data_IF_372486578956
#
_entry.id   IF_372486578956
#
_cell.length_a   1.000
_cell.length_b   1.000
_cell.length_c   1.000
_cell.angle_alpha   90.00
_cell.angle_beta   90.00
_cell.angle_gamma   90.00
#
_symmetry.space_group_name_H-M   'P 1'
#
loop_
_entity.id
_entity.type
_entity.pdbx_description
1 polymer ?
#
# COMPACT_ATOMS: atom_id res chain seq x y z
N UNK A 1 -4.34 8.57 25.10
CA UNK A 1 -3.90 10.02 24.17
C UNK A 1 -5.04 9.82 22.84
N UNK A 2 -6.06 10.60 22.58
CA UNK A 2 -6.44 10.65 21.04
C UNK A 2 -5.72 11.22 19.88
N UNK A 3 -5.55 10.50 18.76
CA UNK A 3 -4.89 10.65 17.61
C UNK A 3 -5.82 10.33 16.06
N UNK A 4 -5.90 11.47 15.18
CA UNK A 4 -6.07 11.26 14.39
C UNK A 4 -5.45 10.95 12.82
N UNK A 5 -5.51 10.14 11.90
CA UNK A 5 -5.33 9.98 10.41
C UNK A 5 -5.37 11.09 9.35
N UNK A 6 -4.82 11.05 8.63
CA UNK A 6 -5.29 11.65 6.99
C UNK A 6 -4.39 10.83 6.23
N UNK A 7 -4.92 10.29 4.92
CA UNK A 7 -4.21 9.62 4.50
C UNK A 7 -4.66 10.43 2.72
N UNK A 8 -3.73 10.52 2.26
CA UNK A 8 -3.35 10.96 0.82
C UNK A 8 -2.73 9.67 -0.39
N UNK A 9 -3.15 9.78 -1.68
CA UNK A 9 -2.66 8.47 -2.24
C UNK A 9 -3.08 7.00 -2.82
N UNK A 10 -2.48 5.86 -2.65
CA UNK A 10 -3.33 5.13 -3.21
C UNK A 10 -3.84 4.04 -1.74
N UNK A 11 -4.34 2.89 -2.31
CA UNK A 11 -4.55 1.80 -1.50
C UNK A 11 -3.58 1.04 -0.60
N UNK A 12 -2.46 1.00 -1.21
CA UNK A 12 -1.25 0.66 -0.07
C UNK A 12 -1.32 1.71 1.23
N UNK A 13 -1.22 3.00 0.85
CA UNK A 13 -1.39 4.40 1.96
C UNK A 13 -2.59 4.11 2.83
N UNK A 14 -3.89 4.07 2.33
CA UNK A 14 -4.87 3.83 3.11
C UNK A 14 -4.97 1.98 4.00
N UNK A 15 -4.12 0.84 3.66
CA UNK A 15 -3.72 0.08 4.39
C UNK A 15 -2.72 -0.11 5.62
N UNK A 16 -1.87 0.87 5.17
CA UNK A 16 -0.66 1.37 6.05
C UNK A 16 -1.13 2.14 6.89
N UNK A 17 -2.50 3.11 6.74
CA UNK A 17 -2.79 4.13 7.82
C UNK A 17 -4.02 3.40 8.48
N UNK A 18 -4.72 2.15 7.93
CA UNK A 18 -5.67 1.02 8.93
C UNK A 18 -4.33 0.42 9.92
N UNK A 19 -3.13 -0.15 9.55
CA UNK A 19 -2.47 -1.10 10.40
C UNK A 19 -1.99 0.04 11.45
N UNK A 20 -1.44 1.48 11.24
CA UNK A 20 -1.04 2.36 11.92
C UNK A 20 -1.99 2.99 13.24
N UNK A 21 -3.21 2.87 12.49
CA UNK A 21 -4.87 3.08 13.24
C UNK A 21 -4.95 2.18 14.22
N UNK A 22 -5.18 0.59 13.60
CA UNK A 22 -4.82 -0.16 14.68
C UNK A 22 -3.88 -0.20 15.78
N UNK A 23 -2.98 -0.05 15.24
CA UNK A 23 -1.14 -0.08 16.61
C UNK A 23 -1.49 0.93 17.39
N UNK A 24 -2.01 1.88 17.28
CA UNK A 24 -2.53 3.28 17.98
C UNK A 24 -3.90 2.28 19.01
N UNK A 25 -4.63 1.69 18.59
CA UNK A 25 -5.78 1.13 19.45
C UNK A 25 -5.48 0.12 20.00
N UNK A 26 -4.03 -0.67 19.84
CA UNK A 26 -3.61 -1.65 20.69
C UNK A 26 -2.99 -1.41 21.39
N UNK A 27 -2.28 -0.45 21.37
CA UNK A 27 -1.40 0.73 22.50
C UNK A 27 -2.14 1.41 23.40
N UNK A 28 -3.77 0.93 23.92
CA UNK A 28 -4.59 2.15 24.32
C UNK A 28 -4.98 3.36 23.92
N UNK A 29 -4.28 3.56 22.88
CA UNK A 29 -5.24 5.21 22.59
C UNK A 29 -6.54 5.07 21.32
N UNK A 30 -7.11 6.24 21.77
CA UNK A 30 -8.52 6.32 20.92
C UNK A 30 -8.46 7.32 19.65
N UNK A 31 -8.99 7.08 18.44
CA UNK A 31 -8.95 7.54 17.36
C UNK A 31 -10.34 8.68 17.33
N UNK A 32 -10.02 9.89 16.93
CA UNK A 32 -10.47 10.72 16.25
C UNK A 32 -10.87 11.32 14.70
N UNK A 33 -11.38 12.16 14.32
CA UNK A 33 -11.73 13.18 13.37
C UNK A 33 -10.34 13.41 13.03
N UNK A 34 -9.68 13.78 11.91
CA UNK A 34 -8.83 14.45 11.19
C UNK A 34 -9.07 16.21 11.80
N UNK A 35 -10.96 16.74 11.61
CA UNK A 35 -11.25 18.12 12.21
C UNK A 35 -11.59 18.37 13.42
N UNK A 36 -11.46 17.22 13.95
CA UNK A 36 -11.33 17.13 15.79
C UNK A 36 -10.13 17.85 16.41
N UNK A 37 -10.12 18.28 17.36
CA UNK A 37 -8.73 18.51 18.48
C UNK A 37 -8.29 17.27 19.06
N UNK A 38 -6.83 16.65 18.76
CA UNK A 38 -6.41 15.45 18.91
C UNK A 38 -5.19 16.20 19.29
N UNK A 39 -4.55 15.02 20.65
CA UNK A 39 -2.90 15.28 20.77
C UNK A 39 -2.03 14.95 19.86
N UNK A 40 -2.42 14.08 18.71
CA UNK A 40 -1.86 13.83 17.75
C UNK A 40 -2.17 13.55 16.28
N UNK A 41 -1.44 13.83 15.11
CA UNK A 41 -1.81 14.01 13.72
C UNK A 41 -0.95 13.05 13.10
N UNK A 42 -1.87 11.74 12.74
CA UNK A 42 -0.66 11.28 11.27
C UNK A 42 -1.13 11.51 9.86
N UNK A 43 -0.17 12.05 9.02
CA UNK A 43 -0.43 12.21 7.89
C UNK A 43 0.52 11.69 6.91
N UNK A 44 -0.15 10.31 6.03
CA UNK A 44 0.32 9.42 4.99
C UNK A 44 0.43 10.09 3.91
N UNK A 45 1.26 10.76 3.28
CA UNK A 45 1.48 11.44 2.45
C UNK A 45 1.68 10.83 1.01
N UNK A 46 1.38 11.48 -0.11
CA UNK A 46 1.06 10.68 -1.37
C UNK A 46 2.51 11.63 -2.58
N UNK A 47 3.37 11.49 -3.67
CA UNK A 47 3.74 12.15 -4.56
C UNK A 47 3.56 12.25 -5.52
N UNK A 48 2.77 11.12 -6.25
CA UNK A 48 2.43 10.85 -7.79
C UNK A 48 2.21 12.14 -8.48
N UNK A 49 1.65 13.24 -7.85
CA UNK A 49 1.21 14.71 -8.34
C UNK A 49 1.92 15.68 -8.15
N UNK A 50 2.38 16.76 -8.05
CA UNK A 50 2.49 17.74 -7.59
C UNK A 50 1.30 18.55 -6.89
N UNK A 51 -0.04 17.98 -7.33
CA UNK A 51 -1.37 18.19 -6.65
C UNK A 51 -1.20 17.41 -5.39
N UNK A 52 -1.09 16.14 -5.08
CA UNK A 52 -0.77 15.84 -4.23
C UNK A 52 0.26 16.25 -2.55
N UNK A 53 1.42 16.43 -3.51
CA UNK A 53 2.34 17.41 -2.45
C UNK A 53 2.25 18.33 -1.82
N UNK A 54 1.04 19.20 -2.44
CA UNK A 54 0.68 20.44 -1.84
C UNK A 54 -0.52 20.27 -1.22
N UNK A 55 -1.29 18.91 -1.21
CA UNK A 55 -2.06 18.38 -0.25
C UNK A 55 -1.48 18.05 0.72
N UNK A 56 -0.75 17.45 0.81
CA UNK A 56 0.49 17.38 1.95
C UNK A 56 0.43 17.79 2.58
N UNK A 57 1.31 19.31 1.81
CA UNK A 57 1.57 20.36 2.76
C UNK A 57 0.28 21.04 3.52
N UNK A 58 -0.38 21.16 3.17
CA UNK A 58 -1.85 21.94 3.58
C UNK A 58 -2.06 21.37 4.67
N UNK A 59 -2.33 19.84 4.49
CA UNK A 59 -2.84 19.35 5.91
C UNK A 59 -1.79 19.33 7.16
N UNK A 60 -0.74 19.25 6.40
CA UNK A 60 0.37 19.60 8.01
C UNK A 60 0.14 21.06 8.78
N UNK A 61 0.09 22.09 7.96
CA UNK A 61 -0.61 23.27 7.97
C UNK A 61 -1.58 23.20 8.85
N UNK A 62 -2.67 22.75 8.34
CA UNK A 62 -3.90 22.79 8.97
C UNK A 62 -3.90 22.22 10.40
N UNK A 63 -3.24 20.94 10.41
CA UNK A 63 -2.81 20.53 11.88
C UNK A 63 -2.50 21.63 12.99
N UNK A 64 -1.40 21.88 12.61
CA UNK A 64 -0.92 22.83 12.91
C UNK A 64 -1.88 24.28 13.27
N UNK A 65 -2.14 24.71 12.62
CA UNK A 65 -3.45 25.90 12.77
C UNK A 65 -4.47 25.42 14.03
N UNK A 66 -5.30 23.88 13.71
CA UNK A 66 -6.56 23.94 14.65
C UNK A 66 -5.55 23.62 16.06
N UNK A 67 -4.45 22.27 16.59
CA UNK A 67 -4.20 22.21 17.68
C UNK A 67 -1.99 22.41 17.30
N UNK A 68 -1.70 23.69 17.67
CA UNK A 68 -0.40 24.32 17.81
C UNK A 68 0.35 23.27 18.39
N UNK A 69 -0.33 22.48 19.54
CA UNK A 69 0.53 22.17 20.99
C UNK A 69 0.37 20.10 20.41
N UNK A 70 -0.42 19.57 19.52
CA UNK A 70 -0.47 18.41 19.11
C UNK A 70 1.13 18.00 18.55
N UNK A 71 1.19 16.91 18.62
CA UNK A 71 2.44 16.07 17.86
C UNK A 71 2.19 15.55 16.42
N UNK A 72 3.02 16.26 15.49
CA UNK A 72 2.77 16.06 14.00
C UNK A 72 3.40 15.01 13.30
N UNK A 73 2.93 13.90 12.91
CA UNK A 73 3.53 13.09 12.34
C UNK A 73 3.84 13.06 10.78
N UNK A 74 4.70 12.61 10.25
CA UNK A 74 4.44 12.46 8.36
C UNK A 74 5.36 11.53 8.05
N UNK A 75 4.13 10.42 7.37
CA UNK A 75 5.14 9.41 6.57
C UNK A 75 4.69 9.50 5.01
N UNK A 76 5.28 8.14 4.42
CA UNK A 76 4.53 8.12 2.77
C UNK A 76 5.70 8.75 2.00
N UNK A 77 4.51 8.56 0.43
CA UNK A 77 6.20 8.48 -0.41
C UNK A 77 6.42 10.53 -0.66
N UNK A 78 5.84 10.86 -0.35
CA UNK A 78 6.61 12.13 -0.31
C UNK A 78 7.28 12.74 0.69
N UNK A 79 6.95 12.32 2.15
CA UNK A 79 7.99 12.20 3.06
C UNK A 79 9.42 11.41 2.86
N UNK A 80 8.97 10.16 1.64
CA UNK A 80 10.45 9.82 1.33
C UNK A 80 11.03 10.18 0.10
N UNK A 81 10.45 10.61 -0.77
CA UNK A 81 10.81 11.58 -1.86
C UNK A 81 11.60 13.07 -1.78
N UNK A 82 11.06 13.42 -0.58
CA UNK A 82 11.34 15.07 -0.47
C UNK A 82 11.07 15.24 1.02
N UNK A 83 12.48 15.21 1.95
CA UNK A 83 12.30 14.61 2.86
C UNK A 83 12.71 16.29 3.84
N UNK A 84 13.56 17.06 2.83
CA UNK A 84 13.64 18.94 3.36
C UNK A 84 12.07 19.31 3.52
N UNK A 85 11.52 19.13 2.20
CA UNK A 85 10.56 20.30 2.10
C UNK A 85 9.55 19.72 3.71
N UNK A 86 9.17 18.67 4.12
CA UNK A 86 8.82 18.43 5.22
C UNK A 86 9.29 19.04 6.50
N UNK A 87 10.73 18.80 6.82
CA UNK A 87 11.24 19.06 7.84
C UNK A 87 11.29 20.84 7.96
N UNK A 88 10.94 21.40 7.19
CA UNK A 88 10.51 23.35 6.91
C UNK A 88 9.02 23.16 7.31
N UNK A 89 8.21 22.08 7.47
CA UNK A 89 7.20 22.24 8.09
C UNK A 89 6.38 22.14 9.50
N UNK A 90 7.88 21.67 10.42
CA UNK A 90 7.87 21.75 11.66
C UNK A 90 6.85 20.74 11.99
N UNK A 91 7.08 19.59 11.63
CA UNK A 91 6.71 18.46 11.86
C UNK A 91 7.23 17.80 13.27
N UNK A 92 6.96 17.20 14.01
CA UNK A 92 7.36 16.24 15.56
C UNK A 92 8.45 15.22 15.07
N UNK A 93 7.91 14.21 14.14
CA UNK A 93 7.93 12.76 14.01
C UNK A 93 7.72 12.50 12.10
N UNK A 94 9.10 12.24 11.95
CA UNK A 94 9.46 12.11 10.21
C UNK A 94 9.65 10.53 9.89
N UNK A 95 9.10 10.23 9.14
CA UNK A 95 9.93 8.78 9.01
C UNK A 95 9.32 8.47 6.93
N UNK A 96 9.82 7.86 6.09
CA UNK A 96 9.84 7.62 4.81
C UNK A 96 8.59 6.76 4.33
N UNK A 97 8.85 5.44 3.51
CA UNK A 97 8.06 4.79 3.19
C UNK A 97 7.72 3.05 3.78
N UNK A 98 8.90 2.89 4.81
CA UNK A 98 8.63 1.80 5.92
C UNK A 98 8.86 2.28 6.99
N UNK A 99 8.79 0.78 8.30
CA UNK A 99 8.93 1.22 9.36
C UNK A 99 7.32 1.99 10.10
N UNK A 100 6.66 1.43 10.01
CA UNK A 100 5.51 1.92 10.08
C UNK A 100 5.04 1.69 11.87
N UNK A 101 5.14 0.33 11.88
CA UNK A 101 5.41 0.19 13.36
C UNK A 101 6.19 1.21 14.22
N UNK A 102 7.54 1.19 14.23
CA UNK A 102 8.27 1.92 14.61
C UNK A 102 7.59 3.83 14.51
N UNK A 103 7.53 3.99 13.71
CA UNK A 103 6.37 5.17 13.52
C UNK A 103 5.55 5.50 14.30
N UNK A 104 4.59 4.71 15.20
CA UNK A 104 3.44 4.64 15.91
C UNK A 104 4.08 4.82 17.22
N UNK A 105 5.18 4.28 17.40
CA UNK A 105 6.10 4.01 18.70
C UNK A 105 5.85 5.84 19.00
N UNK A 106 7.22 5.90 17.93
CA UNK A 106 8.10 7.36 18.20
C UNK A 106 6.66 8.20 18.18
N UNK A 107 5.22 8.45 17.78
CA UNK A 107 4.01 9.41 17.84
C UNK A 107 3.52 9.01 19.17
N UNK A 108 3.81 8.05 20.14
CA UNK A 108 3.14 8.08 21.00
C UNK A 108 3.90 8.70 22.34
N UNK A 109 5.77 8.29 22.16
CA UNK A 109 6.83 8.39 22.94
C UNK A 109 7.25 10.41 22.36
N UNK A 110 6.50 11.24 21.22
CA UNK A 110 7.17 12.54 21.09
C UNK A 110 5.33 12.87 21.77
N UNK A 111 4.31 12.51 21.88
CA UNK A 111 3.32 12.65 22.33
C UNK A 111 3.28 13.19 24.24
N UNK A 112 4.54 12.15 24.55
CA UNK A 112 5.08 12.06 26.04
C UNK A 112 5.97 13.12 26.84
N UNK A 113 7.23 12.81 25.48
CA UNK A 113 8.01 13.63 25.82
C UNK A 113 8.77 14.61 25.30
N UNK A 114 7.72 15.12 24.12
CA UNK A 114 8.24 16.37 22.80
C UNK A 114 9.45 16.21 22.18
N UNK A 115 9.97 15.04 22.57
CA UNK A 115 11.58 14.84 21.58
C UNK A 115 10.82 14.39 20.12
N UNK A 116 11.39 15.01 19.13
CA UNK A 116 11.36 15.21 17.62
C UNK A 116 11.86 13.75 17.18
N UNK A 117 11.81 13.43 16.58
CA UNK A 117 12.16 11.71 15.36
C UNK A 117 12.35 12.51 14.23
N UNK A 118 13.42 11.86 13.39
CA UNK A 118 13.90 12.30 11.94
C UNK A 118 14.53 10.84 11.68
N UNK A 119 13.62 9.65 11.06
CA UNK A 119 13.95 8.60 10.27
C UNK A 119 14.11 8.06 9.26
N UNK A 120 14.17 9.37 8.18
CA UNK A 120 14.11 8.75 6.75
C UNK A 120 14.90 7.81 6.18
N UNK A 121 15.00 6.68 5.89
CA UNK A 121 16.12 6.36 5.34
C UNK A 121 15.89 6.40 4.00
N UNK A 122 16.86 5.59 3.31
CA UNK A 122 17.35 5.24 1.97
C UNK A 122 16.67 3.94 1.29
N UNK A 123 15.66 4.38 0.52
CA UNK A 123 14.30 3.83 -0.37
C UNK A 123 15.36 2.87 -0.97
N UNK A 124 16.31 2.86 -1.47
CA UNK A 124 17.22 1.87 -2.40
C UNK A 124 18.04 1.47 -1.85
N UNK A 125 18.06 1.26 -0.40
CA UNK A 125 18.76 -0.08 0.19
C UNK A 125 17.98 -1.29 0.82
N UNK A 126 18.85 -1.96 1.02
CA UNK A 126 17.85 -3.80 2.23
C UNK A 126 17.19 -3.30 2.38
N UNK A 127 15.45 -3.97 2.10
CA UNK A 127 14.29 -3.46 2.94
C UNK A 127 13.52 -5.06 2.88
N UNK A 128 13.07 -5.55 3.97
CA UNK A 128 12.36 -6.33 4.46
C UNK A 128 11.14 -6.08 3.97
N UNK A 129 10.15 -7.00 3.77
CA UNK A 129 8.90 -6.20 3.81
C UNK A 129 8.09 -6.35 5.51
N UNK A 130 7.49 -5.52 5.49
CA UNK A 130 6.76 -5.23 6.82
C UNK A 130 5.62 -6.07 6.88
N UNK A 131 5.19 -6.72 7.79
CA UNK A 131 4.09 -7.42 7.86
C UNK A 131 3.37 -6.61 9.01
N UNK A 132 2.26 -5.73 8.26
CA UNK A 132 1.38 -4.80 9.55
C UNK A 132 0.03 -5.42 9.41
N UNK A 133 -0.64 -4.74 10.94
CA UNK A 133 -1.96 -5.46 10.89
C UNK A 133 -2.73 -5.05 10.19
N UNK A 134 -3.78 -6.37 9.28
CA UNK A 134 -5.05 -5.68 8.76
C UNK A 134 -6.05 -6.20 9.37
N UNK A 135 -7.10 -5.45 8.96
CA UNK A 135 -8.53 -5.53 9.22
C UNK A 135 -8.96 -4.16 10.57
N UNK A 136 -9.41 -5.08 11.04
CA UNK A 136 -9.88 -4.13 12.59
C UNK A 136 -10.85 -2.85 12.57
N UNK A 137 -11.50 -3.26 10.99
CA UNK A 137 -12.46 -1.92 11.11
C UNK A 137 -13.96 -2.32 11.16
N UNK A 138 -14.13 -2.44 11.93
CA UNK A 138 -15.25 -3.77 12.16
C UNK A 138 -17.28 -2.87 11.30
N UNK A 139 -16.76 -1.61 10.72
CA UNK A 139 -18.19 -1.12 9.83
C UNK A 139 -17.74 -1.43 8.27
N UNK A 140 -16.88 -2.11 8.07
CA UNK A 140 -16.26 -2.20 6.60
C UNK A 140 -16.52 -3.54 6.12
N UNK A 141 -17.10 -3.64 5.10
CA UNK A 141 -17.29 -5.68 4.20
C UNK A 141 -16.09 -5.58 3.62
N UNK A 142 -15.32 -4.80 3.49
CA UNK A 142 -13.53 -5.13 2.76
C UNK A 142 -13.21 -4.38 3.55
N UNK A 143 -12.11 -5.56 3.06
CA UNK A 143 -10.66 -5.71 3.85
C UNK A 143 -9.75 -5.28 2.43
N UNK A 144 -8.50 -4.83 2.96
CA UNK A 144 -7.27 -4.67 2.07
C UNK A 144 -6.28 -5.65 2.90
N UNK A 145 -5.09 -6.39 1.86
CA UNK A 145 -4.59 -7.32 2.22
C UNK A 145 -3.43 -6.79 1.18
N UNK A 146 -2.04 -6.04 2.07
CA UNK A 146 -1.32 -5.25 1.23
C UNK A 146 0.22 -6.82 0.90
N UNK A 147 0.19 -7.40 -0.07
CA UNK A 147 0.62 -8.83 -0.14
C UNK A 147 2.50 -8.31 -0.99
N UNK A 148 2.36 -6.80 -1.34
CA UNK A 148 3.64 -6.32 -1.95
C UNK A 148 4.10 -5.23 -1.94
N UNK A 149 5.35 -4.76 -1.79
CA UNK A 149 5.80 -3.37 -2.02
C UNK A 149 6.69 -3.19 -2.98
N UNK A 150 7.26 -1.71 -3.18
CA UNK A 150 8.41 -1.38 -3.81
C UNK A 150 8.13 -1.90 -5.52
N UNK A 151 8.40 -1.37 -6.66
CA UNK A 151 8.51 -1.88 -8.03
C UNK A 151 10.02 -1.71 -8.79
N UNK A 152 10.30 -2.65 -9.53
CA UNK A 152 11.64 -3.16 -10.39
C UNK A 152 11.70 -2.18 -11.93
N UNK A 153 10.12 -1.88 -11.91
CA UNK A 153 9.78 -1.64 -13.35
C UNK A 153 11.13 -0.41 -14.47
N UNK A 154 10.97 0.43 -12.94
CA UNK A 154 11.81 1.73 -13.43
C UNK A 154 11.25 2.28 -14.94
N UNK A 155 9.90 2.94 -14.66
CA UNK A 155 8.98 3.56 -16.25
C UNK A 155 9.78 5.07 -15.89
N UNK A 156 9.60 5.05 -16.60
CA UNK A 156 10.22 6.44 -17.34
C UNK A 156 9.97 8.05 -16.54
N UNK A 157 8.12 7.55 -16.25
CA UNK A 157 7.61 8.62 -15.64
C UNK A 157 6.91 8.63 -14.14
N UNK A 158 7.83 7.64 -13.46
CA UNK A 158 7.34 6.74 -12.28
C UNK A 158 8.57 7.46 -11.04
N UNK A 159 7.98 7.70 -9.75
CA UNK A 159 8.79 7.78 -9.12
C UNK A 159 9.14 6.68 -7.65
N UNK A 160 7.53 5.66 -8.07
CA UNK A 160 8.08 4.38 -7.24
C UNK A 160 8.89 4.23 -6.65
N UNK A 161 10.10 3.44 -8.01
CA UNK A 161 10.81 2.69 -7.33
C UNK A 161 11.94 3.79 -6.70
N UNK A 162 11.78 4.67 -6.67
CA UNK A 162 12.38 5.92 -5.75
C UNK A 162 12.08 6.07 -4.15
N UNK A 163 10.43 5.85 -4.39
CA UNK A 163 9.90 6.25 -3.12
C UNK A 163 9.59 5.39 -2.70
N UNK A 164 9.68 4.15 -2.63
CA UNK A 164 9.04 2.84 -1.94
C UNK A 164 10.45 1.70 -2.30
N UNK A 165 11.13 1.89 -3.06
CA UNK A 165 12.54 1.10 -3.35
C UNK A 165 11.93 -0.34 -4.19
N UNK A 166 13.08 -1.30 -3.86
CA UNK A 166 13.01 -3.04 -4.79
C UNK A 166 11.56 -3.29 -4.75
N UNK A 167 11.09 -4.56 -4.83
CA UNK A 167 9.92 -5.30 -5.00
C UNK A 167 10.30 -6.24 -3.29
N UNK A 168 9.59 -6.08 -2.84
CA UNK A 168 9.07 -7.35 -1.64
C UNK A 168 8.16 -7.33 -1.29
N UNK A 169 8.11 -8.63 -0.87
CA UNK A 169 6.79 -9.40 -1.11
C UNK A 169 6.20 -9.93 0.39
N UNK A 170 5.24 -9.78 0.69
CA UNK A 170 4.79 -10.73 1.94
C UNK A 170 4.62 -12.08 1.82
N UNK A 171 5.08 -12.91 2.62
CA UNK A 171 5.56 -14.43 2.62
C UNK A 171 3.92 -15.25 2.96
N UNK A 172 4.20 -16.31 1.60
CA UNK A 172 2.59 -16.31 1.52
C UNK A 172 2.20 -17.24 2.72
N UNK A 173 2.34 -18.14 4.06
CA UNK A 173 2.21 -18.24 4.99
C UNK A 173 1.17 -16.99 5.84
N UNK A 174 2.26 -15.85 5.78
CA UNK A 174 1.86 -14.49 6.63
C UNK A 174 0.34 -14.02 5.88
N UNK A 175 0.92 -13.80 4.56
CA UNK A 175 -0.66 -13.79 3.81
C UNK A 175 -1.92 -14.49 4.05
N UNK A 176 -1.83 -15.64 3.75
CA UNK A 176 -2.55 -16.59 4.37
C UNK A 176 -2.98 -16.67 5.51
N UNK A 177 -2.56 -16.42 6.66
CA UNK A 177 -2.70 -15.99 8.15
C UNK A 177 -3.66 -14.75 8.29
N UNK A 178 -3.33 -13.75 7.68
CA UNK A 178 -4.09 -12.47 7.24
C UNK A 178 -5.08 -12.80 6.66
N UNK A 179 -5.62 -13.47 5.30
CA UNK A 179 -6.75 -13.81 4.80
C UNK A 179 -7.62 -14.55 5.74
N UNK A 180 -7.02 -15.21 6.64
CA UNK A 180 -8.05 -16.08 7.41
C UNK A 180 -8.53 -15.47 8.46
N UNK A 181 -7.57 -14.62 8.91
CA UNK A 181 -7.85 -13.51 10.32
C UNK A 181 -8.92 -12.92 9.90
N UNK A 182 -9.13 -12.20 8.67
CA UNK A 182 -9.94 -10.96 7.93
C UNK A 182 -11.00 -11.97 8.09
N UNK A 183 -11.43 -13.09 7.54
CA UNK A 183 -12.65 -13.98 7.15
C UNK A 183 -13.31 -14.11 8.27
N UNK A 184 -12.44 -14.40 9.55
CA UNK A 184 -13.18 -14.71 11.15
C UNK A 184 -13.62 -13.34 11.89
N UNK A 185 -12.99 -12.37 11.46
CA UNK A 185 -13.45 -10.94 11.73
C UNK A 185 -14.91 -10.69 10.72
N UNK A 186 -15.10 -11.36 9.80
CA UNK A 186 -16.14 -11.26 9.29
C UNK A 186 -16.36 -10.37 7.80
N UNK A 187 -15.12 -10.57 7.31
CA UNK A 187 -14.87 -9.69 6.17
C UNK A 187 -15.55 -10.38 5.01
N UNK A 188 -16.22 -9.96 3.76
CA UNK A 188 -16.69 -10.15 2.65
C UNK A 188 -15.71 -10.35 1.55
N UNK A 189 -14.95 -9.37 1.53
CA UNK A 189 -14.79 -9.27 0.20
C UNK A 189 -12.91 -8.59 1.01
N UNK A 190 -12.02 -9.56 0.21
CA UNK A 190 -10.21 -8.96 0.69
C UNK A 190 -9.94 -8.43 -0.80
N UNK A 191 -9.45 -7.52 -0.69
CA UNK A 191 -9.05 -6.77 -1.68
C UNK A 191 -7.36 -7.10 -2.23
N UNK A 192 -6.56 -7.87 -2.26
CA UNK A 192 -5.09 -8.17 -2.59
C UNK A 192 -4.38 -7.19 -3.37
N UNK A 193 -3.80 -6.64 -2.40
CA UNK A 193 -3.15 -5.11 -2.64
C UNK A 193 -1.76 -5.08 -2.95
N UNK A 194 -1.37 -3.71 -3.29
CA UNK A 194 0.27 -3.52 -3.87
C UNK A 194 0.66 -2.42 -4.40
N UNK A 195 1.96 -2.43 -4.39
CA UNK A 195 2.43 -1.21 -5.48
C UNK A 195 2.58 -1.92 -7.32
N UNK A 196 2.88 -2.67 -7.06
CA UNK A 196 2.85 -4.13 -8.61
C UNK A 196 2.87 -5.40 -7.88
N UNK A 197 1.75 -5.75 -7.96
CA UNK A 197 1.18 -7.26 -7.30
C UNK A 197 1.62 -8.23 -8.05
N UNK A 198 2.31 -7.88 -9.38
CA UNK A 198 2.28 -8.87 -10.32
C UNK A 198 3.82 -9.59 -9.87
N UNK A 199 4.89 -8.84 -9.46
CA UNK A 199 5.88 -9.10 -9.18
C UNK A 199 6.04 -9.52 -7.57
N UNK A 200 4.76 -10.05 -7.11
CA UNK A 200 4.92 -10.81 -6.06
C UNK A 200 5.84 -11.83 -6.00
N UNK A 201 6.82 -12.18 -5.27
CA UNK A 201 7.70 -13.40 -5.02
C UNK A 201 8.39 -13.51 -5.90
N UNK A 202 9.01 -12.12 -6.91
CA UNK A 202 10.01 -12.29 -8.15
C UNK A 202 11.29 -12.08 -7.19
N UNK A 203 11.60 -11.42 -6.02
CA UNK A 203 12.82 -11.34 -5.24
C UNK A 203 13.47 -12.54 -4.64
N UNK A 204 12.87 -13.24 -4.53
CA UNK A 204 13.12 -15.31 -4.02
C UNK A 204 13.61 -15.97 -4.72
N UNK A 205 13.40 -15.64 -6.24
CA UNK A 205 13.95 -16.67 -7.15
C UNK A 205 14.04 -18.22 -7.25
N UNK A 206 12.82 -18.33 -6.63
CA UNK A 206 12.59 -19.62 -6.14
C UNK A 206 11.31 -20.04 -7.07
N UNK A 207 11.22 -19.44 -8.34
CA UNK A 207 9.47 -19.80 -9.02
C UNK A 207 7.83 -19.28 -8.27
N UNK A 208 8.49 -18.20 -7.28
CA UNK A 208 7.20 -18.18 -6.57
C UNK A 208 6.50 -17.24 -7.37
N UNK A 209 4.94 -16.98 -7.99
CA UNK A 209 4.46 -16.14 -8.51
C UNK A 209 2.52 -15.52 -7.84
N UNK A 210 2.62 -14.70 -8.56
CA UNK A 210 0.99 -14.17 -8.07
C UNK A 210 0.60 -15.61 -7.91
N UNK A 211 0.09 -15.81 -8.92
CA UNK A 211 -0.57 -17.30 -9.64
C UNK A 211 -1.35 -18.42 -7.95
N UNK A 212 -0.10 -17.89 -7.51
CA UNK A 212 -0.11 -19.68 -6.57
C UNK A 212 -0.25 -18.75 -5.18
N UNK A 213 -0.33 -17.24 -5.18
CA UNK A 213 -0.81 -16.86 -4.34
C UNK A 213 -2.20 -16.71 -3.94
N UNK A 214 -2.53 -16.45 -4.90
CA UNK A 214 -4.24 -16.03 -5.10
C UNK A 214 -4.72 -17.58 -5.27
N UNK A 215 -4.34 -18.65 -5.49
CA UNK A 215 -4.87 -19.83 -5.41
C UNK A 215 -5.20 -20.28 -4.12
N UNK A 216 -3.28 -19.90 -3.39
CA UNK A 216 -3.56 -20.60 -1.86
C UNK A 216 -4.68 -19.54 -1.10
N UNK A 217 -4.88 -18.21 -1.65
CA UNK A 217 -5.85 -17.26 -0.47
C UNK A 217 -7.34 -17.91 -0.95
N UNK A 218 -7.40 -18.26 -2.13
CA UNK A 218 -8.84 -18.71 -2.28
C UNK A 218 -9.07 -19.86 -2.01
N UNK A 219 -8.41 -21.10 -1.48
CA UNK A 219 -8.44 -21.95 -1.09
C UNK A 219 -8.65 -21.96 0.38
N UNK A 220 -7.76 -20.95 0.79
CA UNK A 220 -7.99 -20.72 2.49
C UNK A 220 -8.93 -20.08 3.27
N UNK A 221 -9.93 -18.89 2.31
CA UNK A 221 -11.10 -18.51 2.54
C UNK A 221 -11.98 -18.68 1.33
N UNK A 222 -12.76 -19.54 0.89
CA UNK A 222 -13.91 -20.34 0.01
C UNK A 222 -14.77 -19.43 0.08
N UNK A 223 -15.09 -19.13 1.42
CA UNK A 223 -16.37 -18.18 2.05
C UNK A 223 -16.30 -16.87 1.25
N UNK A 224 -15.27 -15.75 1.37
CA UNK A 224 -14.73 -14.66 1.07
C UNK A 224 -14.48 -14.37 -0.62
N UNK A 225 -14.85 -13.09 -1.02
CA UNK A 225 -14.28 -12.76 -2.47
C UNK A 225 -13.34 -12.42 -2.29
N UNK A 226 -12.23 -12.60 -3.08
CA UNK A 226 -10.94 -12.37 -3.61
C UNK A 226 -11.02 -11.34 -4.39
N UNK A 227 -10.64 -10.18 -4.10
CA UNK A 227 -10.64 -9.18 -5.93
C UNK A 227 -9.27 -8.46 -5.68
N UNK A 228 -8.47 -8.13 -7.13
CA UNK A 228 -7.17 -8.25 -7.48
C UNK A 228 -7.37 -6.28 -7.43
N UNK A 229 -6.03 -5.86 -6.84
CA UNK A 229 -5.56 -4.51 -7.97
C UNK A 229 -5.02 -4.40 -8.26
N UNK A 230 -4.06 -3.82 -9.54
CA UNK A 230 -3.61 -3.25 -10.62
C UNK A 230 -2.55 -4.24 -11.11
N UNK A 231 -3.05 -4.88 -12.36
CA UNK A 231 -2.02 -5.96 -12.54
C UNK A 231 -1.24 -5.30 -13.98
N UNK A 232 0.01 -5.98 -14.13
CA UNK A 232 1.03 -5.51 -15.64
C UNK A 232 0.09 -6.56 -16.25
N UNK A 233 0.25 -6.41 -17.62
CA UNK A 233 -0.44 -7.41 -18.75
C UNK A 233 0.04 -8.28 -18.97
N UNK A 234 1.56 -8.56 -18.70
CA UNK A 234 2.60 -9.90 -19.01
C UNK A 234 2.46 -11.01 -17.56
N UNK A 235 1.42 -10.81 -16.66
CA UNK A 235 1.41 -11.63 -15.52
C UNK A 235 0.13 -12.60 -16.19
N UNK A 236 -0.78 -12.12 -17.03
CA UNK A 236 -1.93 -12.59 -17.59
C UNK A 236 -1.19 -13.22 -19.04
N UNK A 237 -1.02 -15.29 -17.92
CA UNK A 237 -1.02 -15.78 -19.42
C UNK A 237 -2.22 -17.01 -19.24
N UNK A 238 -2.17 -18.42 -20.05
CA UNK A 238 -2.87 -19.54 -20.20
C UNK A 238 -2.97 -20.14 -18.26
N UNK A 239 -1.71 -20.29 -17.85
CA UNK A 239 -2.03 -20.83 -16.74
C UNK A 239 -2.25 -20.26 -15.90
N UNK A 240 -2.15 -19.16 -15.61
CA UNK A 240 -2.77 -17.55 -14.75
C UNK A 240 -4.33 -18.13 -14.99
N UNK A 241 -4.66 -17.95 -16.30
CA UNK A 241 -6.71 -18.26 -16.50
C UNK A 241 -7.13 -19.18 -16.18
N UNK A 242 -6.25 -20.53 -16.24
CA UNK A 242 -6.78 -21.78 -16.27
C UNK A 242 -7.10 -22.38 -14.82
N UNK A 243 -5.61 -21.46 -14.06
CA UNK A 243 -5.22 -22.16 -12.38
C UNK A 243 -6.57 -21.07 -11.99
N UNK A 244 -6.28 -19.52 -12.16
CA UNK A 244 -7.59 -19.13 -11.55
C UNK A 244 -8.93 -18.95 -11.56
N UNK A 245 -9.11 -19.45 -12.77
CA UNK A 245 -10.76 -19.68 -13.19
C UNK A 245 -12.17 -20.50 -12.66
N UNK A 246 -10.96 -21.53 -11.96
CA UNK A 246 -11.15 -22.51 -10.74
C UNK A 246 -12.13 -22.38 -9.90
N UNK A 247 -11.65 -21.07 -9.01
CA UNK A 247 -11.91 -20.57 -8.05
C UNK A 247 -13.26 -19.02 -7.95
N UNK A 248 -14.48 -20.03 -7.53
CA UNK A 248 -15.55 -19.62 -7.74
C UNK A 248 -15.32 -18.30 -6.78
N UNK A 249 -14.70 -18.07 -5.69
CA UNK A 249 -14.49 -17.01 -4.94
C UNK A 249 -13.48 -16.00 -5.71
N UNK A 250 -12.86 -15.72 -6.39
CA UNK A 250 -11.97 -15.25 -7.08
C UNK A 250 -13.04 -14.39 -7.98
N UNK A 251 -12.83 -12.79 -7.57
CA UNK A 251 -13.45 -11.99 -8.27
C UNK A 251 -13.51 -11.65 -10.25
N UNK A 252 -14.50 -11.98 -10.69
CA UNK A 252 -14.15 -12.00 -12.36
C UNK A 252 -13.79 -10.44 -13.08
N UNK A 253 -13.06 -9.75 -12.49
CA UNK A 253 -12.44 -8.46 -12.45
C UNK A 253 -11.40 -8.08 -12.53
N UNK A 254 -10.68 -7.61 -13.35
CA UNK A 254 -9.17 -7.24 -13.49
C UNK A 254 -9.02 -5.82 -14.11
N UNK A 255 -7.86 -5.23 -13.50
CA UNK A 255 -7.76 -3.73 -13.88
C UNK A 255 -6.04 -4.00 -14.16
N UNK A 256 -6.14 -3.93 -15.96
CA UNK A 256 -4.93 -4.05 -16.14
C UNK A 256 -4.39 -2.60 -16.68
N UNK A 257 -2.83 -2.18 -16.48
CA UNK A 257 -2.37 -0.72 -16.96
C UNK A 257 -1.70 -0.91 -18.29
N UNK A 258 -2.86 -0.36 -18.96
CA UNK A 258 -2.54 -0.10 -20.41
C UNK A 258 -1.05 0.97 -20.62
N UNK A 259 -1.31 1.83 -19.97
CA UNK A 259 -0.94 3.15 -20.19
C UNK A 259 -0.80 4.22 -21.01
N UNK A 260 -0.60 3.07 -22.65
CA UNK A 260 -0.67 4.10 -23.96
C UNK A 260 -1.18 2.54 -24.96
N UNK A 261 -2.17 3.17 -25.61
CA UNK A 261 -2.31 2.62 -26.89
C UNK A 261 -1.29 2.46 -28.15
N UNK A 262 -0.38 3.58 -27.61
CA UNK A 262 0.67 3.37 -29.04
C UNK A 262 2.03 2.93 -28.52
N UNK A 263 2.73 1.36 -28.98
CA UNK A 263 3.76 0.77 -28.95
C UNK A 263 4.71 2.00 -28.68
N UNK A 264 4.74 2.65 -29.62
CA UNK A 264 6.16 3.77 -29.40
C UNK A 264 6.16 4.26 -28.08
N UNK A 265 4.84 4.59 -27.93
CA UNK A 265 4.74 5.61 -26.15
C UNK A 265 5.31 4.53 -25.09
N UNK A 266 4.19 3.20 -25.34
CA UNK A 266 4.50 2.29 -24.75
C UNK A 266 6.56 2.10 -24.05
N UNK A 267 7.02 1.49 -25.67
CA UNK A 267 9.05 1.84 -25.35
C UNK A 267 9.75 2.59 -24.84
N UNK A 268 9.03 4.10 -25.09
CA UNK A 268 9.48 5.34 -24.37
C UNK A 268 9.25 5.49 -22.84
N UNK A 269 8.23 5.12 -22.43
CA UNK A 269 7.72 4.75 -21.26
C UNK A 269 8.67 3.56 -20.43
N UNK A 270 9.42 2.87 -20.98
CA UNK A 270 9.87 1.99 -20.31
C UNK A 270 9.13 0.28 -19.91
N UNK A 271 7.85 0.18 -20.66
CA UNK A 271 7.11 -0.23 -20.67
C UNK A 271 7.80 -2.08 -21.15
N UNK A 272 7.24 -3.03 -20.37
CA UNK A 272 7.57 -4.43 -20.61
C UNK A 272 6.86 -5.04 -21.54
N UNK A 273 5.77 -4.56 -22.10
CA UNK A 273 4.72 -4.94 -22.96
C UNK A 273 4.62 -3.83 -24.12
N UNK A 274 3.71 -4.66 -25.06
CA UNK A 274 3.46 -3.57 -26.26
C UNK A 274 1.59 -3.81 -26.25
N UNK A 275 1.12 -3.24 -27.34
CA UNK A 275 -0.37 -3.18 -27.52
C UNK A 275 -1.15 -4.56 -27.95
N UNK A 276 -0.22 -5.51 -28.37
CA UNK A 276 -0.28 -6.82 -28.98
C UNK A 276 -0.43 -8.15 -27.71
N UNK A 277 0.51 -7.73 -26.66
CA UNK A 277 0.35 -8.43 -25.38
C UNK A 277 -0.32 -8.03 -24.63
N UNK A 278 -0.53 -6.57 -24.87
CA UNK A 278 -2.15 -6.64 -23.82
C UNK A 278 -3.10 -7.13 -24.32
N UNK A 279 -3.32 -7.05 -25.42
CA UNK A 279 -4.61 -7.81 -26.11
C UNK A 279 -4.80 -9.01 -25.67
N UNK A 280 -3.89 -9.67 -26.02
CA UNK A 280 -4.00 -11.01 -25.99
C UNK A 280 -4.01 -11.64 -24.06
N UNK A 281 -3.67 -10.56 -23.23
CA UNK A 281 -3.84 -10.83 -21.98
C UNK A 281 -5.56 -10.44 -22.20
N UNK A 282 -5.75 -9.42 -22.48
CA UNK A 282 -7.15 -9.23 -22.40
C UNK A 282 -8.36 -10.16 -23.37
N UNK A 283 -8.02 -11.32 -24.22
CA UNK A 283 -8.84 -12.45 -24.66
C UNK A 283 -8.42 -13.25 -23.79
N UNK A 284 -7.40 -13.89 -23.20
CA UNK A 284 -7.58 -14.56 -22.45
C UNK A 284 -8.40 -14.66 -20.96
N UNK A 285 -8.04 -13.16 -20.53
CA UNK A 285 -9.04 -13.20 -19.73
C UNK A 285 -10.51 -13.49 -20.39
N UNK A 286 -11.11 -12.69 -20.99
CA UNK A 286 -12.20 -12.76 -21.74
C UNK A 286 -12.63 -14.58 -22.04
N UNK A 287 -11.72 -15.37 -22.14
CA UNK A 287 -11.73 -16.82 -22.60
C UNK A 287 -11.83 -17.66 -21.10
N UNK A 288 -11.74 -17.30 -20.07
CA UNK A 288 -12.03 -18.23 -19.10
C UNK A 288 -12.70 -17.70 -17.89
N UNK A 289 -12.47 -16.08 -18.31
CA UNK A 289 -13.89 -15.77 -16.65
C UNK A 289 -15.34 -14.82 -17.63
#
# INVERSE_FOLDING_TARGET
MKFACYTLGCKVNQYETQAMEQLLMQSGHTLGSFDEICDGYIINTCTVTAVSDKKSRNAIRRVRKLNPNAVVGVCGCYAQSSPDEIRKLDVDVLIGTDGREAFVRHMIDAAQTRQKWDCVDDAGGPRAFEILPAGGLAARTRALLKVEDGCNNFCTYCIIPYARGRVRSMPLEAAVAQATGLAAEGYREIVINGIEISSWGWEWKDGSCLRQLLAALCEAVPGVRIRLGSLEPRTIDEAFCKTLSGYANLCPQFHLSLQSGSDTVLKRMHRKYDTARYLESVRLLRQYF
#
